data_IF_679171778535
#
_entry.id   IF_679171778535
#
_cell.length_a   1.000
_cell.length_b   1.000
_cell.length_c   1.000
_cell.angle_alpha   90.00
_cell.angle_beta   90.00
_cell.angle_gamma   90.00
#
_symmetry.space_group_name_H-M   'P 1'
#
loop_
_entity.id
_entity.type
_entity.pdbx_description
1 polymer ?
#
# COMPACT_ATOMS: atom_id res chain seq x y z
N UNK A 1 22.35 -5.69 16.61
CA UNK A 1 21.90 -5.12 15.69
C UNK A 1 21.69 -3.54 15.55
N UNK A 2 22.83 -2.46 14.99
CA UNK A 2 22.10 -0.87 15.12
C UNK A 2 21.39 -0.93 14.51
N UNK A 3 20.22 -0.51 14.83
CA UNK A 3 18.89 -0.04 14.51
C UNK A 3 18.94 1.15 13.93
N UNK A 4 18.50 0.99 12.40
CA UNK A 4 18.67 2.49 11.00
C UNK A 4 17.88 2.76 11.82
N UNK A 5 17.94 4.36 12.19
CA UNK A 5 16.78 5.38 12.28
C UNK A 5 16.56 6.02 11.01
N UNK A 6 14.91 6.20 11.46
CA UNK A 6 14.13 6.44 10.15
C UNK A 6 14.60 8.61 10.49
N UNK A 7 14.15 9.02 9.08
CA UNK A 7 14.55 10.25 8.57
C UNK A 7 13.18 10.89 8.14
N UNK A 8 13.66 12.38 8.02
CA UNK A 8 12.35 12.80 7.21
C UNK A 8 12.75 13.23 5.70
N UNK A 9 11.88 13.24 4.59
CA UNK A 9 12.06 13.67 3.38
C UNK A 9 10.83 14.90 3.16
N UNK A 10 11.16 15.98 2.77
CA UNK A 10 10.94 16.92 2.35
C UNK A 10 10.00 16.71 1.40
N UNK A 11 8.67 16.99 1.02
CA UNK A 11 7.82 16.86 -0.10
C UNK A 11 7.61 18.60 -0.51
N UNK A 12 7.26 19.46 0.56
CA UNK A 12 7.23 21.00 0.38
C UNK A 12 7.76 21.77 1.15
N UNK A 13 8.04 22.55 1.37
CA UNK A 13 7.97 23.54 2.03
C UNK A 13 7.57 23.53 3.65
N UNK A 14 6.22 23.31 3.73
CA UNK A 14 5.45 22.97 5.03
C UNK A 14 5.04 21.65 5.54
N UNK A 15 5.99 20.20 4.45
CA UNK A 15 5.61 18.76 4.30
C UNK A 15 6.75 18.10 4.53
N UNK A 16 6.92 17.30 5.42
CA UNK A 16 7.88 16.11 6.03
C UNK A 16 7.27 15.13 5.78
N UNK A 17 7.68 14.04 5.24
CA UNK A 17 7.01 13.10 5.71
C UNK A 17 8.46 11.56 6.35
N UNK A 18 7.61 10.75 7.43
CA UNK A 18 8.83 9.97 8.05
C UNK A 18 8.85 8.58 6.60
N UNK A 19 10.56 8.45 6.59
CA UNK A 19 10.89 7.05 5.68
C UNK A 19 11.62 6.66 6.62
N UNK A 20 12.21 5.35 6.44
CA UNK A 20 13.60 4.24 6.70
C UNK A 20 13.98 3.66 5.31
N UNK A 21 15.38 4.24 5.04
CA UNK A 21 15.66 4.18 3.57
C UNK A 21 16.74 2.43 4.18
N UNK A 22 17.15 1.55 4.04
CA UNK A 22 18.08 0.33 4.42
C UNK A 22 18.77 0.25 2.91
N UNK A 23 19.38 0.72 2.34
CA UNK A 23 20.54 0.37 1.61
C UNK A 23 21.55 -0.64 1.68
N UNK A 24 21.54 -1.57 0.58
CA UNK A 24 22.37 -2.63 1.15
C UNK A 24 23.01 -2.68 -0.30
N UNK A 25 23.68 -1.69 -0.97
CA UNK A 25 23.91 -1.99 -2.55
C UNK A 25 23.48 -2.85 -3.17
N UNK A 26 22.04 -3.02 -2.95
CA UNK A 26 21.41 -4.26 -3.96
C UNK A 26 20.83 -3.95 -5.28
N UNK A 27 20.79 -4.35 -6.32
CA UNK A 27 19.82 -4.51 -7.85
C UNK A 27 18.15 -3.89 -6.88
N UNK A 28 18.13 -4.60 -6.14
CA UNK A 28 16.43 -5.43 -5.92
C UNK A 28 16.25 -4.44 -4.57
N UNK A 29 15.41 -3.57 -4.90
CA UNK A 29 14.72 -2.78 -3.86
C UNK A 29 13.06 -3.40 -3.41
N UNK A 30 13.16 -3.20 -2.25
CA UNK A 30 11.35 -3.52 -1.88
C UNK A 30 10.81 -2.58 -1.41
N UNK A 31 9.70 -1.81 -1.55
CA UNK A 31 8.86 -0.75 -0.91
C UNK A 31 7.30 -1.58 -0.46
N UNK A 32 7.60 -0.77 0.85
CA UNK A 32 6.79 -1.05 1.49
C UNK A 32 5.66 -0.16 1.64
N UNK A 33 4.15 -0.24 1.13
CA UNK A 33 3.81 0.66 1.20
C UNK A 33 1.95 0.33 2.49
N UNK A 34 2.03 1.02 3.59
CA UNK A 34 0.70 0.68 4.73
C UNK A 34 -0.74 0.93 4.24
N UNK A 35 -1.64 0.87 5.24
CA UNK A 35 -2.98 1.01 4.68
C UNK A 35 -3.60 1.81 5.10
N UNK A 36 -4.90 2.67 5.20
CA UNK A 36 -5.57 3.86 5.45
C UNK A 36 -5.59 3.91 6.94
N UNK A 37 -4.68 4.97 7.78
CA UNK A 37 -4.71 5.26 8.79
C UNK A 37 -4.01 4.40 9.54
N UNK A 38 -2.48 3.91 9.07
CA UNK A 38 -1.72 2.97 9.37
C UNK A 38 -0.60 3.72 9.57
N UNK A 39 0.62 3.64 9.49
CA UNK A 39 1.96 3.90 9.70
C UNK A 39 3.33 2.65 9.47
N UNK A 40 4.23 2.88 9.68
CA UNK A 40 5.51 1.99 8.98
C UNK A 40 6.21 0.94 9.91
N UNK A 41 5.64 1.58 11.05
CA UNK A 41 6.18 0.80 12.41
C UNK A 41 5.27 -0.98 12.14
N UNK A 42 4.65 -1.02 12.02
CA UNK A 42 3.31 -2.39 11.71
C UNK A 42 4.67 -3.53 11.80
N UNK A 43 3.79 -5.35 12.33
CA UNK A 43 4.32 -6.24 12.01
C UNK A 43 4.88 -6.82 10.75
N UNK A 44 4.11 -6.26 9.79
CA UNK A 44 4.35 -6.83 8.22
C UNK A 44 5.53 -5.73 7.89
N UNK A 45 5.65 -4.72 8.06
CA UNK A 45 6.45 -3.77 7.44
C UNK A 45 7.83 -4.17 8.27
N UNK A 46 7.91 -4.75 9.62
CA UNK A 46 8.87 -5.12 10.12
C UNK A 46 9.62 -6.57 10.01
N UNK A 47 8.57 -7.40 9.61
CA UNK A 47 8.51 -8.89 9.28
C UNK A 47 9.37 -8.64 7.85
N UNK A 48 9.18 -7.60 6.97
CA UNK A 48 9.73 -7.58 5.45
C UNK A 48 10.90 -6.58 5.85
N UNK A 49 10.90 -6.24 6.36
CA UNK A 49 12.42 -5.26 6.80
C UNK A 49 13.47 -6.18 7.57
N UNK A 50 13.04 -7.00 8.05
CA UNK A 50 13.91 -8.20 9.11
C UNK A 50 14.20 -9.11 7.91
N UNK A 51 13.61 -9.30 6.88
CA UNK A 51 13.67 -10.59 5.61
C UNK A 51 14.92 -9.67 5.01
N UNK A 52 14.77 -8.42 4.57
CA UNK A 52 15.88 -7.41 3.45
C UNK A 52 16.48 -7.55 4.50
N UNK A 53 16.97 -7.27 5.21
CA UNK A 53 18.31 -7.01 5.87
C UNK A 53 18.65 -8.42 6.05
N UNK A 54 18.44 -9.41 6.04
CA UNK A 54 18.80 -10.85 6.55
C UNK A 54 19.58 -11.55 4.54
N UNK A 55 18.68 -10.96 3.70
CA UNK A 55 19.05 -11.23 2.19
C UNK A 55 19.88 -10.08 1.62
N UNK A 56 20.44 -9.30 2.34
CA UNK A 56 20.90 -7.93 1.89
C UNK A 56 20.38 -6.92 0.92
N UNK A 57 19.04 -6.86 1.20
CA UNK A 57 18.27 -6.16 0.14
C UNK A 57 17.83 -4.74 0.32
N UNK A 58 17.60 -3.83 -0.31
CA UNK A 58 17.12 -2.70 0.12
C UNK A 58 16.18 -2.90 0.21
N UNK A 59 15.39 -1.85 1.39
CA UNK A 59 14.29 -1.59 2.12
C UNK A 59 13.99 -0.80 2.28
N UNK A 60 12.55 0.02 1.38
CA UNK A 60 11.81 1.33 1.68
C UNK A 60 10.37 1.37 2.58
N UNK A 61 10.25 1.99 3.24
CA UNK A 61 9.10 2.07 3.84
C UNK A 61 8.83 3.67 4.57
N UNK A 62 7.29 3.79 4.93
CA UNK A 62 7.71 5.37 4.71
C UNK A 62 6.17 5.54 5.19
N UNK A 63 5.95 6.51 5.67
CA UNK A 63 4.38 7.16 6.22
C UNK A 63 4.16 8.07 5.19
N UNK A 64 2.66 8.12 4.76
CA UNK A 64 2.59 9.45 3.52
C UNK A 64 2.01 10.76 5.21
N UNK A 65 1.80 11.69 4.37
CA UNK A 65 1.34 13.22 5.26
C UNK A 65 0.41 12.49 5.73
N UNK A 66 0.28 13.29 7.25
CA UNK A 66 -0.45 13.13 7.55
C UNK A 66 -0.71 11.34 8.77
N UNK A 67 -0.34 10.85 8.33
CA UNK A 67 -0.02 9.32 8.96
C UNK A 67 1.08 9.46 9.82
N UNK A 68 1.20 8.34 10.78
CA UNK A 68 2.03 7.95 11.70
C UNK A 68 2.50 8.88 12.53
N UNK A 69 3.85 9.61 12.12
CA UNK A 69 5.10 10.86 12.64
C UNK A 69 5.25 11.99 11.27
N UNK A 70 4.73 11.58 10.23
CA UNK A 70 4.93 12.68 9.21
C UNK A 70 3.67 13.56 9.62
N UNK A 71 4.48 14.85 8.94
CA UNK A 71 3.87 15.81 9.09
C UNK A 71 2.49 15.78 8.38
N UNK A 72 1.98 17.05 8.48
CA UNK A 72 0.40 17.41 7.33
C UNK A 72 -0.81 16.99 8.25
N UNK A 73 -1.91 17.40 7.90
CA UNK A 73 -3.08 16.52 8.23
C UNK A 73 -3.82 15.98 7.42
N UNK A 74 -4.14 14.93 8.12
CA UNK A 74 -4.56 14.03 7.72
C UNK A 74 -6.27 14.03 6.45
N UNK A 75 -6.98 15.31 7.20
CA UNK A 75 -8.02 15.48 6.31
C UNK A 75 -7.92 16.44 5.35
N UNK A 76 -6.62 16.84 4.75
CA UNK A 76 -6.03 17.16 3.63
C UNK A 76 -5.61 16.11 3.04
N UNK A 77 -5.37 15.22 3.25
CA UNK A 77 -4.91 13.72 2.20
C UNK A 77 -6.15 13.24 1.48
N UNK A 78 -5.56 12.56 0.34
CA UNK A 78 -6.02 11.66 -0.71
C UNK A 78 -5.38 10.73 -1.51
N UNK A 79 -5.82 10.39 -2.13
CA UNK A 79 -5.07 9.29 -2.89
C UNK A 79 -4.43 9.63 -4.21
N UNK A 80 -4.68 10.65 -4.75
CA UNK A 80 -3.73 11.35 -5.74
C UNK A 80 -2.67 12.03 -4.77
N UNK A 81 -2.38 12.78 -3.53
CA UNK A 81 -1.29 13.02 -2.96
C UNK A 81 -0.22 12.26 -2.26
N UNK A 82 -1.16 11.02 -1.74
CA UNK A 82 -0.03 10.50 -0.87
C UNK A 82 0.43 9.41 -2.03
N UNK A 83 -0.16 8.92 -3.83
CA UNK A 83 0.21 8.82 -4.79
C UNK A 83 1.52 9.41 -5.13
N UNK A 84 1.43 10.71 -4.98
CA UNK A 84 2.71 11.60 -6.06
C UNK A 84 3.67 11.41 -4.51
N UNK A 85 3.06 11.72 -3.19
CA UNK A 85 4.52 11.68 -2.34
C UNK A 85 5.30 10.41 -2.68
N UNK A 86 4.73 9.01 -2.31
CA UNK A 86 5.66 7.84 -2.74
C UNK A 86 5.95 8.16 -4.10
N UNK A 87 5.94 8.55 -4.94
CA UNK A 87 6.97 8.65 -6.22
C UNK A 87 7.74 9.70 -6.21
N UNK A 88 7.74 10.62 -5.37
CA UNK A 88 8.76 11.72 -4.92
C UNK A 88 9.68 11.11 -4.26
N UNK A 89 9.65 10.12 -3.40
CA UNK A 89 10.50 9.98 -2.61
C UNK A 89 11.20 8.29 -3.28
N UNK A 90 10.33 7.75 -3.80
CA UNK A 90 11.16 6.35 -4.46
C UNK A 90 11.90 7.18 -5.77
N UNK A 91 11.73 8.44 -6.10
CA UNK A 91 12.42 8.62 -7.24
C UNK A 91 13.94 9.41 -6.33
N UNK A 92 13.47 9.75 -5.43
CA UNK A 92 15.21 10.30 -4.71
C UNK A 92 15.89 9.53 -4.05
N UNK A 93 15.13 8.26 -3.68
CA UNK A 93 15.86 7.30 -2.75
C UNK A 93 16.79 5.92 -3.83
N UNK A 94 15.80 6.14 -5.11
CA UNK A 94 16.24 4.57 -5.65
C UNK A 94 16.21 5.18 -7.04
N UNK A 95 17.61 4.86 -7.55
CA UNK A 95 18.36 5.13 -9.15
C UNK A 95 17.46 4.18 -10.08
N UNK A 96 17.47 5.00 -10.95
CA UNK A 96 16.24 4.59 -12.26
C UNK A 96 16.43 2.83 -12.91
N UNK A 97 17.79 2.74 -12.60
CA UNK A 97 18.01 1.57 -13.11
C UNK A 97 17.71 0.07 -12.05
N UNK A 98 17.71 0.50 -11.07
CA UNK A 98 17.25 -0.71 -9.85
C UNK A 98 15.46 -1.32 -10.20
N UNK A 99 15.81 -2.17 -9.65
CA UNK A 99 14.46 -3.51 -10.04
C UNK A 99 13.53 -3.00 -8.29
N UNK A 100 12.06 -2.87 -8.69
CA UNK A 100 11.36 -2.07 -7.75
C UNK A 100 10.41 -3.76 -7.47
N UNK A 101 10.09 -4.08 -6.32
CA UNK A 101 9.18 -5.21 -5.47
C UNK A 101 8.68 -4.32 -4.75
N UNK A 102 6.92 -4.15 -5.51
CA UNK A 102 6.16 -3.34 -4.47
C UNK A 102 5.02 -4.12 -3.27
N UNK A 103 5.03 -3.48 -2.52
CA UNK A 103 4.17 -4.99 -1.34
C UNK A 103 3.33 -3.90 -0.66
N UNK A 104 2.23 -3.72 -0.95
CA UNK A 104 0.99 -3.10 -0.53
C UNK A 104 0.01 -3.51 0.58
N UNK A 105 -0.08 -3.26 1.69
CA UNK A 105 -1.00 -3.20 2.42
C UNK A 105 -3.11 -2.62 2.71
N UNK A 106 -4.29 -3.35 2.16
CA UNK A 106 -5.24 -2.56 1.87
C UNK A 106 -5.01 -1.03 1.28
N UNK A 107 -5.47 -0.30 1.31
CA UNK A 107 -5.13 0.81 1.05
C UNK A 107 -3.27 1.23 0.05
N UNK A 108 -3.10 0.70 1.01
CA UNK A 108 -1.32 0.71 0.38
C UNK A 108 -0.87 0.09 -1.25
N UNK A 109 -2.09 -0.83 -1.47
CA UNK A 109 -2.13 -1.88 -2.90
C UNK A 109 -2.81 -0.98 -3.53
N UNK A 110 -4.12 -0.11 -3.01
CA UNK A 110 -4.34 1.04 -4.31
C UNK A 110 -3.35 1.36 -4.73
N UNK A 111 -2.19 2.74 -4.32
CA UNK A 111 -1.13 3.59 -4.25
C UNK A 111 -0.11 2.96 -5.39
N UNK A 112 -0.04 1.37 -4.47
CA UNK A 112 1.14 0.95 -5.05
C UNK A 112 0.80 0.62 -6.88
N UNK A 113 -0.83 0.56 -6.98
CA UNK A 113 -1.46 -0.04 -8.10
C UNK A 113 -1.09 1.36 -9.04
N UNK A 114 -1.46 2.26 -8.24
CA UNK A 114 -1.68 3.56 -9.08
C UNK A 114 -0.23 3.70 -9.94
N UNK A 115 0.76 3.81 -8.81
CA UNK A 115 2.29 4.11 -9.45
C UNK A 115 2.79 2.70 -10.48
N UNK A 116 2.28 1.78 -11.00
CA UNK A 116 2.74 0.35 -11.93
C UNK A 116 3.26 1.47 -13.33
N UNK A 117 1.76 2.23 -13.82
CA UNK A 117 2.56 3.15 -15.11
C UNK A 117 3.73 4.27 -15.02
N UNK A 118 4.26 4.62 -13.90
CA UNK A 118 5.26 5.66 -13.57
C UNK A 118 6.28 4.73 -13.57
N UNK A 119 6.55 3.68 -13.15
CA UNK A 119 7.27 2.47 -12.88
C UNK A 119 7.38 1.07 -13.63
N UNK A 120 7.16 1.48 -14.65
CA UNK A 120 6.72 0.20 -15.57
C UNK A 120 7.55 -0.72 -15.91
N UNK A 121 9.07 0.18 -16.52
CA UNK A 121 9.97 -0.73 -16.80
C UNK A 121 11.02 -1.41 -15.49
N UNK A 122 11.22 -0.76 -14.27
CA UNK A 122 11.48 -1.08 -12.92
C UNK A 122 10.65 -2.20 -12.04
N UNK A 123 9.48 -2.06 -12.27
CA UNK A 123 8.58 -3.28 -11.54
C UNK A 123 8.70 -4.69 -11.87
N UNK A 124 9.33 -5.16 -10.88
CA UNK A 124 9.48 -6.72 -11.50
C UNK A 124 8.76 -7.73 -10.60
N UNK A 125 7.85 -7.10 -9.30
CA UNK A 125 6.81 -8.06 -8.73
C UNK A 125 5.79 -6.92 -7.77
N UNK A 126 4.82 -7.88 -7.80
CA UNK A 126 4.03 -7.23 -6.77
C UNK A 126 3.78 -8.01 -6.03
N UNK A 127 3.18 -8.21 -4.47
CA UNK A 127 2.72 -8.50 -2.93
C UNK A 127 1.52 -7.36 -3.00
N UNK A 128 0.25 -7.86 -3.07
CA UNK A 128 -0.75 -7.45 -2.07
C UNK A 128 -1.42 -7.65 -0.73
N UNK A 129 -1.45 -7.34 0.00
CA UNK A 129 -1.82 -7.85 1.49
C UNK A 129 -3.67 -7.25 1.61
N UNK A 130 -4.72 -8.31 1.74
CA UNK A 130 -5.68 -7.46 2.35
C UNK A 130 -6.12 -6.52 1.33
N UNK A 131 -5.88 -6.53 -0.07
CA UNK A 131 -6.19 -5.02 -1.07
C UNK A 131 -6.88 -4.69 -1.55
N UNK A 132 -7.42 -3.27 -0.99
CA UNK A 132 -8.57 -2.48 -0.88
C UNK A 132 -8.65 -0.92 -1.96
N UNK A 133 -8.20 -1.47 -3.35
CA UNK A 133 -8.36 -0.55 -4.44
C UNK A 133 -9.71 0.22 -4.33
N UNK A 134 -9.87 1.41 -4.62
CA UNK A 134 -11.42 2.09 -4.65
C UNK A 134 -12.37 1.70 -3.51
N UNK A 135 -11.91 1.34 -1.98
CA UNK A 135 -12.79 1.00 -1.19
C UNK A 135 -13.34 2.74 -0.72
N UNK A 136 -12.98 3.48 -0.80
CA UNK A 136 -13.30 4.63 -0.47
C UNK A 136 -14.96 4.77 -1.59
N UNK A 137 -15.36 4.20 -2.08
CA UNK A 137 -16.03 4.05 -3.28
C UNK A 137 -17.46 2.96 -3.26
N UNK A 138 -16.42 1.93 -3.01
CA UNK A 138 -16.92 0.64 -3.13
C UNK A 138 -17.56 0.09 -1.91
N UNK A 139 -16.47 0.09 -0.26
CA UNK A 139 -17.08 -0.26 0.73
C UNK A 139 -17.32 0.52 1.43
N UNK A 140 -17.54 2.40 1.14
CA UNK A 140 -17.44 3.49 2.45
C UNK A 140 -19.00 4.50 1.77
N UNK A 141 -18.74 5.20 0.45
CA UNK A 141 -19.66 5.88 0.31
C UNK A 141 -20.72 4.81 -0.60
N UNK A 142 -20.59 3.92 -0.79
CA UNK A 142 -21.67 3.12 -1.55
C UNK A 142 -23.00 2.39 -0.63
N UNK A 143 -21.97 2.53 0.72
CA UNK A 143 -22.97 2.31 1.49
C UNK A 143 -23.78 3.61 2.61
N UNK A 144 -23.05 4.37 2.56
CA UNK A 144 -23.59 5.51 3.00
C UNK A 144 -25.15 5.69 3.13
N UNK A 145 -25.42 5.99 3.97
CA UNK A 145 -27.26 7.05 4.00
C UNK A 145 -27.13 7.98 3.30
N UNK A 146 -28.34 7.99 2.91
CA UNK A 146 -28.29 9.74 2.34
C UNK A 146 -27.93 11.02 3.04
N UNK A 147 -27.95 10.62 4.43
CA UNK A 147 -27.90 11.57 5.53
C UNK A 147 -26.26 11.70 5.79
N UNK A 148 -25.54 10.59 5.79
CA UNK A 148 -24.13 10.47 5.74
C UNK A 148 -23.59 11.14 4.37
N UNK A 149 -24.19 11.18 3.55
CA UNK A 149 -23.24 11.63 1.99
C UNK A 149 -23.77 13.14 2.16
N UNK A 150 -25.04 13.61 2.57
CA UNK A 150 -25.36 15.07 2.86
C UNK A 150 -24.46 15.83 3.32
N UNK A 151 -23.76 14.82 4.76
CA UNK A 151 -23.14 15.39 5.45
C UNK A 151 -21.81 15.63 4.63
N UNK A 152 -21.46 14.82 4.28
CA UNK A 152 -19.59 14.53 3.66
C UNK A 152 -19.81 16.19 2.43
N UNK A 153 -21.25 16.05 1.81
CA UNK A 153 -21.19 17.13 0.41
C UNK A 153 -20.85 18.34 1.38
N UNK A 154 -22.06 18.38 2.18
CA UNK A 154 -22.01 20.12 2.87
C UNK A 154 -21.02 20.19 3.70
N UNK A 155 -20.57 19.27 5.23
CA UNK A 155 -19.96 19.98 6.16
C UNK A 155 -18.34 19.77 5.54
N UNK A 156 -17.97 18.58 4.54
CA UNK A 156 -16.57 18.35 3.80
C UNK A 156 -16.23 17.36 4.27
N UNK A 157 -16.55 16.75 5.93
CA UNK A 157 -15.46 15.51 6.55
C UNK A 157 -17.27 15.03 7.38
N UNK A 158 -16.82 13.72 7.19
CA UNK A 158 -17.35 12.96 8.41
C UNK A 158 -16.90 12.02 8.77
N UNK A 159 -17.05 11.90 10.32
CA UNK A 159 -16.28 11.02 11.48
C UNK A 159 -16.89 9.68 11.10
N UNK A 160 -16.38 8.40 11.19
CA UNK A 160 -16.99 7.16 10.84
C UNK A 160 -16.44 6.68 11.94
N UNK A 161 -17.01 6.19 13.20
CA UNK A 161 -17.16 5.53 13.81
C UNK A 161 -16.67 4.14 13.73
N UNK A 162 -15.68 3.31 13.65
CA UNK A 162 -15.36 1.47 13.85
C UNK A 162 -14.77 1.07 14.70
N UNK A 163 -14.97 0.20 15.57
CA UNK A 163 -14.72 -0.45 16.89
C UNK A 163 -14.13 0.86 17.83
N UNK A 164 -12.60 0.94 17.62
CA UNK A 164 -12.03 2.02 18.69
C UNK A 164 -11.75 3.08 17.86
N UNK A 165 -11.63 2.72 16.68
CA UNK A 165 -11.32 4.36 15.54
C UNK A 165 -12.21 5.20 15.26
N UNK A 166 -11.79 6.39 14.67
CA UNK A 166 -12.88 7.40 14.40
C UNK A 166 -11.96 7.45 13.17
N UNK A 167 -12.49 7.18 11.69
CA UNK A 167 -12.11 7.36 10.26
C UNK A 167 -12.67 9.25 10.14
N UNK A 168 -12.21 9.87 9.61
CA UNK A 168 -12.83 11.04 9.14
C UNK A 168 -12.38 10.77 7.22
N UNK A 169 -13.66 10.71 6.85
CA UNK A 169 -14.50 10.79 5.63
C UNK A 169 -14.24 11.70 5.06
N UNK A 170 -13.78 12.68 4.30
CA UNK A 170 -13.46 13.62 3.07
C UNK A 170 -13.92 14.12 1.95
N UNK A 171 -14.96 14.74 1.58
CA UNK A 171 -15.64 14.95 0.48
C UNK A 171 -14.45 14.95 -0.68
N UNK A 172 -12.93 15.58 -0.56
CA UNK A 172 -11.62 15.38 -1.41
C UNK A 172 -11.17 14.38 -1.79
N UNK A 173 -11.61 13.30 -0.68
CA UNK A 173 -10.64 11.57 -0.53
C UNK A 173 -11.52 10.95 -1.12
N UNK A 174 -12.64 11.09 -1.27
CA UNK A 174 -14.05 10.24 -1.67
C UNK A 174 -13.49 10.49 -3.18
N UNK A 175 -14.14 11.95 -3.54
CA UNK A 175 -13.90 12.13 -4.84
C UNK A 175 -12.51 12.12 -5.58
N UNK A 176 -11.53 12.36 -5.04
CA UNK A 176 -10.49 11.94 -5.68
C UNK A 176 -10.21 10.28 -5.94
N UNK A 177 -10.61 9.75 -4.95
CA UNK A 177 -10.51 8.26 -5.43
C UNK A 177 -11.31 7.73 -6.51
N UNK A 178 -12.09 7.98 -6.82
CA UNK A 178 -13.16 7.96 -8.28
C UNK A 178 -11.97 8.63 -9.29
N UNK A 179 -11.11 9.12 -9.63
CA UNK A 179 -10.30 9.63 -10.37
C UNK A 179 -9.20 8.76 -10.63
N UNK A 180 -8.80 7.82 -9.25
CA UNK A 180 -7.32 7.22 -8.69
C UNK A 180 -8.12 5.50 -9.11
N UNK A 181 -9.14 5.55 -9.88
CA UNK A 181 -10.00 4.05 -10.04
C UNK A 181 -8.77 2.96 -11.00
N UNK A 182 -8.49 2.35 -10.42
CA UNK A 182 -7.29 1.04 -11.13
C UNK A 182 -7.66 -0.08 -11.45
N UNK A 183 -9.38 -0.87 -11.23
CA UNK A 183 -10.02 -2.06 -11.51
C UNK A 183 -10.55 -2.23 -12.85
N UNK A 184 -10.71 -0.76 -13.10
CA UNK A 184 -11.54 -0.84 -14.87
C UNK A 184 -9.71 -0.98 -15.68
N UNK A 185 -8.83 -0.83 -15.21
CA UNK A 185 -7.68 -0.33 -16.23
C UNK A 185 -6.59 -1.99 -16.50
N UNK A 186 -6.79 -1.85 -17.67
CA UNK A 186 -5.87 -3.55 -18.09
C UNK A 186 -4.54 -2.94 -17.91
N UNK A 187 -3.82 -4.16 -16.73
CA UNK A 187 -2.31 -4.02 -16.73
C UNK A 187 -2.05 -4.76 -17.31
N UNK A 188 -0.70 -4.11 -18.39
CA UNK A 188 0.18 -5.24 -19.19
C UNK A 188 1.27 -5.12 -18.75
N UNK A 189 1.77 -5.37 -17.27
CA UNK A 189 3.02 -5.87 -17.28
C UNK A 189 2.84 -7.70 -16.90
N UNK A 190 4.18 -8.08 -17.72
CA UNK A 190 4.74 -9.42 -17.47
C UNK A 190 5.53 -9.64 -15.89
N UNK A 191 5.19 -9.60 -14.92
CA UNK A 191 5.47 -9.66 -13.38
C UNK A 191 4.77 -10.51 -12.99
N UNK A 192 5.55 -11.09 -11.77
CA UNK A 192 5.05 -12.53 -11.15
C UNK A 192 3.60 -10.77 -9.99
N UNK A 193 2.56 -11.43 -9.69
CA UNK A 193 1.76 -10.96 -8.77
C UNK A 193 0.74 -11.61 -7.94
N UNK A 194 1.30 -11.77 -6.22
CA UNK A 194 0.30 -12.38 -5.36
C UNK A 194 -0.04 -11.87 -4.47
N UNK A 195 -1.15 -12.41 -4.33
CA UNK A 195 -2.05 -11.71 -3.43
C UNK A 195 -2.77 -12.73 -2.31
N UNK A 196 -2.52 -11.71 -1.22
CA UNK A 196 -2.92 -12.79 -0.29
C UNK A 196 -4.04 -11.68 0.60
N UNK A 197 -5.04 -12.95 1.31
CA UNK A 197 -6.51 -12.49 1.77
C UNK A 197 -7.11 -13.12 2.52
N UNK A 198 -7.32 -12.84 3.46
CA UNK A 198 -7.66 -13.67 4.79
C UNK A 198 -9.44 -14.18 4.30
N UNK A 199 -9.51 -15.05 4.66
CA UNK A 199 -11.58 -15.69 4.89
C UNK A 199 -12.21 -15.13 5.65
N UNK A 200 -11.19 -14.34 6.77
CA UNK A 200 -11.88 -13.94 7.55
C UNK A 200 -12.31 -12.39 8.01
N UNK A 201 -11.79 -11.62 6.43
CA UNK A 201 -11.56 -10.21 6.14
C UNK A 201 -12.95 -9.57 6.31
N UNK A 202 -13.45 -9.46 7.32
CA UNK A 202 -14.75 -8.75 6.97
C UNK A 202 -15.30 -7.44 6.93
N UNK A 203 -13.55 -6.62 6.50
CA UNK A 203 -13.91 -5.63 5.93
C UNK A 203 -13.83 -5.15 4.74
N UNK A 204 -12.61 -6.24 4.33
CA UNK A 204 -12.66 -6.21 2.60
C UNK A 204 -13.11 -7.06 1.85
N UNK A 205 -13.88 -7.56 0.91
CA UNK A 205 -14.24 -8.71 0.67
C UNK A 205 -13.40 -9.36 -0.53
N UNK A 206 -13.26 -10.51 -0.63
CA UNK A 206 -12.29 -11.23 -1.28
C UNK A 206 -12.38 -10.96 -2.72
N UNK A 207 -13.59 -10.57 -2.93
CA UNK A 207 -14.05 -10.50 -4.90
C UNK A 207 -12.73 -8.98 -5.06
N UNK A 208 -12.46 -8.12 -4.29
CA UNK A 208 -11.39 -7.30 -4.38
C UNK A 208 -10.06 -7.88 -4.82
N UNK A 209 -9.43 -8.81 -4.29
CA UNK A 209 -7.99 -9.75 -4.72
C UNK A 209 -8.51 -10.19 -6.42
N UNK A 210 -9.48 -10.70 -6.51
CA UNK A 210 -10.16 -11.39 -7.70
C UNK A 210 -10.24 -10.43 -8.54
N UNK A 211 -10.82 -9.21 -8.40
CA UNK A 211 -10.76 -8.11 -9.20
C UNK A 211 -9.64 -7.69 -9.89
N UNK A 212 -8.75 -7.41 -9.02
CA UNK A 212 -6.91 -7.14 -8.73
C UNK A 212 -6.09 -8.12 -10.22
N UNK A 213 -6.81 -9.75 -10.04
CA UNK A 213 -6.20 -10.51 -10.52
C UNK A 213 -6.34 -10.66 -12.12
N UNK A 214 -7.57 -9.92 -12.21
CA UNK A 214 -8.26 -10.42 -13.52
C UNK A 214 -7.95 -9.14 -14.46
N UNK A 215 -7.66 -7.91 -13.63
CA UNK A 215 -7.07 -6.70 -14.98
C UNK A 215 -5.63 -7.03 -14.91
N UNK A 216 -4.57 -7.75 -14.49
CA UNK A 216 -3.09 -8.10 -14.79
C UNK A 216 -3.36 -9.36 -15.49
N UNK A 217 -3.73 -9.18 -16.82
CA UNK A 217 -3.84 -10.18 -18.23
C UNK A 217 -2.48 -10.56 -17.95
N UNK A 218 -1.41 -10.29 -18.14
CA UNK A 218 0.00 -10.54 -18.74
C UNK A 218 0.76 -11.45 -17.52
N UNK A 219 0.51 -11.09 -16.43
CA UNK A 219 1.37 -11.43 -15.12
C UNK A 219 0.84 -12.87 -14.83
N UNK A 220 1.97 -13.19 -13.96
CA UNK A 220 1.87 -14.70 -13.28
C UNK A 220 1.22 -13.94 -11.73
N UNK A 221 0.24 -15.16 -12.19
CA UNK A 221 -0.80 -14.68 -10.79
C UNK A 221 -1.32 -15.87 -9.91
N UNK A 222 -1.28 -15.17 -8.58
CA UNK A 222 -1.42 -16.41 -7.52
C UNK A 222 -2.11 -15.46 -6.53
N UNK A 223 -2.97 -16.39 -5.81
CA UNK A 223 -4.09 -15.91 -4.56
C UNK A 223 -3.77 -16.71 -3.38
N UNK A 224 -3.18 -16.40 -2.35
CA UNK A 224 -3.13 -17.20 -1.31
C UNK A 224 -3.97 -16.92 -0.53
N UNK A 225 -5.11 -17.82 0.05
CA UNK A 225 -6.29 -17.52 0.33
C UNK A 225 -5.69 -17.83 2.21
N UNK A 226 -5.78 -17.51 3.25
CA UNK A 226 -5.75 -17.68 4.30
C UNK A 226 -6.91 -18.00 5.28
N UNK A 227 -6.91 -19.47 5.40
CA UNK A 227 -8.59 -19.48 6.04
C UNK A 227 -8.80 -18.95 7.28
N UNK A 228 -7.97 -18.86 8.52
CA UNK A 228 -7.96 -18.32 9.71
C UNK A 228 -7.42 -16.87 9.59
N UNK A 229 -7.51 -16.35 8.54
CA UNK A 229 -6.72 -14.91 8.38
C UNK A 229 -8.06 -13.96 8.29
N UNK A 230 -7.68 -12.78 9.25
CA UNK A 230 -8.43 -11.36 9.26
C UNK A 230 -7.77 -10.70 7.99
N UNK A 231 -8.38 -9.42 8.07
CA UNK A 231 -7.77 -8.12 7.39
C UNK A 231 -6.00 -7.91 7.31
N UNK A 232 -6.10 -7.65 8.78
CA UNK A 232 -4.67 -7.72 9.14
C UNK A 232 -3.62 -8.41 8.67
N UNK A 233 -4.24 -9.82 8.68
CA UNK A 233 -2.39 -10.66 8.11
C UNK A 233 -1.29 -10.86 9.14
N UNK A 234 -1.39 -10.21 10.01
CA UNK A 234 -0.05 -9.68 10.72
C UNK A 234 0.42 -10.83 11.86
N UNK A 235 -0.38 -12.41 11.89
CA UNK A 235 0.01 -13.39 12.21
C UNK A 235 1.38 -14.00 11.91
N UNK A 236 2.02 -14.64 13.22
CA UNK A 236 3.50 -14.95 12.60
C UNK A 236 3.42 -16.14 11.57
N UNK A 237 2.11 -17.03 11.10
CA UNK A 237 2.09 -17.92 10.39
C UNK A 237 2.28 -16.70 9.23
N UNK A 238 1.21 -15.80 8.76
CA UNK A 238 0.66 -15.04 7.95
C UNK A 238 2.22 -14.31 7.05
N UNK A 239 2.62 -13.71 8.30
CA UNK A 239 4.11 -12.71 8.21
C UNK A 239 5.28 -14.27 7.25
N UNK A 240 5.43 -15.18 7.80
CA UNK A 240 6.20 -16.19 7.18
C UNK A 240 5.92 -16.56 5.48
N UNK A 241 5.04 -16.95 5.41
CA UNK A 241 4.20 -16.93 4.10
C UNK A 241 4.52 -15.59 2.94
N UNK A 242 4.32 -14.68 3.68
CA UNK A 242 4.69 -13.29 3.25
C UNK A 242 6.14 -13.06 2.58
N UNK A 243 6.52 -13.46 3.89
CA UNK A 243 8.57 -13.48 3.05
C UNK A 243 8.82 -14.73 2.28
N UNK A 244 8.35 -15.56 2.23
CA UNK A 244 8.15 -17.08 1.72
C UNK A 244 8.35 -16.90 -0.14
N UNK A 245 6.88 -15.97 -0.12
CA UNK A 245 6.31 -14.98 -1.60
C UNK A 245 7.35 -14.00 -2.35
N UNK A 246 7.82 -13.26 -1.35
CA UNK A 246 9.18 -12.51 -1.57
C UNK A 246 10.33 -13.09 -1.73
N UNK A 247 10.96 -13.84 -0.73
CA UNK A 247 11.54 -14.58 -1.33
C UNK A 247 11.78 -15.50 -3.16
N UNK A 248 10.75 -15.98 -2.94
CA UNK A 248 10.19 -16.29 -4.42
C UNK A 248 10.00 -15.54 -5.54
N UNK A 249 9.89 -14.49 -5.17
CA UNK A 249 9.55 -13.28 -6.35
C UNK A 249 11.63 -12.63 -6.73
N UNK A 250 12.32 -12.30 -5.52
CA UNK A 250 13.55 -11.81 -4.94
C UNK A 250 14.51 -13.03 -6.14
N UNK A 251 14.09 -14.15 -5.64
CA UNK A 251 14.91 -15.31 -6.29
C UNK A 251 15.30 -15.19 -7.95
N UNK A 252 13.84 -15.02 -8.27
CA UNK A 252 13.78 -14.57 -10.05
C UNK A 252 14.87 -13.46 -10.22
N UNK A 253 15.62 -12.75 -9.79
CA UNK A 253 16.49 -11.80 -10.55
C UNK A 253 17.38 -11.70 -9.62
N UNK A 254 18.30 -12.70 -9.08
CA UNK A 254 19.32 -13.11 -8.69
C UNK A 254 20.21 -13.48 -9.78
#
# INVERSE_FOLDING_TARGET
MKYQKSKYFKISSKIRIKYLFSNKNSMINVIFFHGFMSDMTGKKPRAIQNYCQKKKINFLKFEYSGHGKSEGDFIKGNISKWTNEAKKLINSKIKKNKNLIFIGSSMGSWIALNLFSSFKRNIKGFIGISSAPEFLEELMWKKFSKKIKKIIISKKVYYLESGNYTYPITKQLVFDGRKNKVLNNKINLKIPITLFHGLKDEIVPLRFSKKILRICKKSEKKLIKIKSGDHSLSGKNDLKKICKELNFIVSNFK
#
